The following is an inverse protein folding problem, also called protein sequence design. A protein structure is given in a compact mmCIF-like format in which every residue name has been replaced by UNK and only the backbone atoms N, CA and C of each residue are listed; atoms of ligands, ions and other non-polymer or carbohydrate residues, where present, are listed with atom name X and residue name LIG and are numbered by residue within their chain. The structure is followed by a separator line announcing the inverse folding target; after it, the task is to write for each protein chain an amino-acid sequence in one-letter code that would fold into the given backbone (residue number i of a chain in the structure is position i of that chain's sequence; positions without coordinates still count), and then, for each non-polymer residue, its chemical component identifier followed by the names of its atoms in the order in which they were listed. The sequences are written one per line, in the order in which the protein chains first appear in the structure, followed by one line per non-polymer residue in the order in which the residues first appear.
data_IF_530394152062
#
_entry.id   IF_530394152062
#
_cell.length_a   1.000
_cell.length_b   1.000
_cell.length_c   1.000
_cell.angle_alpha   90.00
_cell.angle_beta   90.00
_cell.angle_gamma   90.00
#
_symmetry.space_group_name_H-M   'P 1'
#
loop_
_entity.id
_entity.type
_entity.pdbx_description
1 polymer ?
#
# COMPACT_ATOMS: atom_id res chain seq x y z
N UNK A 1 27.57 31.69 31.88
CA UNK A 1 27.68 30.11 31.87
C UNK A 1 25.82 29.98 32.12
N UNK A 2 25.05 30.95 32.21
CA UNK A 2 23.40 29.98 32.16
C UNK A 2 22.90 30.43 30.79
N UNK A 3 23.51 31.63 29.89
CA UNK A 3 22.75 31.56 28.48
C UNK A 3 23.05 30.53 27.58
N UNK A 4 24.27 29.52 27.71
CA UNK A 4 24.67 28.31 27.05
C UNK A 4 23.65 27.49 27.26
N UNK A 5 23.25 27.16 28.55
CA UNK A 5 22.45 26.36 29.02
C UNK A 5 20.88 26.35 28.26
N UNK A 6 20.65 27.25 27.94
CA UNK A 6 19.16 27.45 27.38
C UNK A 6 18.98 27.12 25.99
N UNK A 7 20.21 27.48 25.17
CA UNK A 7 19.92 27.53 23.72
C UNK A 7 20.65 25.96 23.08
N UNK A 8 20.98 24.91 24.30
CA UNK A 8 21.34 23.96 24.28
C UNK A 8 19.93 22.81 24.27
N UNK A 9 18.68 23.60 25.12
CA UNK A 9 17.68 22.91 25.28
C UNK A 9 16.38 23.48 24.55
N UNK A 10 16.78 24.19 23.42
CA UNK A 10 15.84 24.79 22.85
C UNK A 10 16.39 23.74 21.33
N UNK A 11 17.08 23.43 21.17
CA UNK A 11 17.51 22.51 19.86
C UNK A 11 16.77 20.89 20.25
N UNK A 12 16.58 20.72 21.40
CA UNK A 12 16.26 19.34 21.79
C UNK A 12 14.52 18.94 20.58
N UNK A 13 14.06 20.50 21.22
CA UNK A 13 12.42 20.54 21.36
C UNK A 13 12.27 20.05 19.66
N UNK A 14 13.22 20.66 18.57
CA UNK A 14 13.02 20.36 17.43
C UNK A 14 12.84 19.31 16.52
N UNK A 15 12.61 17.99 17.02
CA UNK A 15 13.03 16.73 16.63
C UNK A 15 11.56 15.57 16.74
N UNK A 16 10.68 16.74 16.65
CA UNK A 16 9.02 15.92 16.70
C UNK A 16 9.00 16.20 15.22
N UNK A 17 10.11 15.40 14.04
CA UNK A 17 9.29 15.12 12.69
C UNK A 17 7.66 14.68 12.82
N UNK A 18 6.73 15.10 12.56
CA UNK A 18 5.60 14.65 12.94
C UNK A 18 5.01 14.29 11.56
N UNK A 19 5.42 12.73 11.35
CA UNK A 19 4.47 11.79 10.52
C UNK A 19 3.49 12.98 9.66
N UNK A 20 3.67 12.59 9.03
CA UNK A 20 3.29 13.26 7.19
C UNK A 20 2.11 13.69 7.10
N UNK A 21 0.90 14.56 7.23
CA UNK A 21 -0.89 14.52 7.64
C UNK A 21 -0.77 14.24 6.15
N UNK A 22 -1.80 13.16 6.09
CA UNK A 22 -2.37 12.87 4.43
C UNK A 22 -2.82 14.72 3.71
N UNK A 23 -2.80 14.93 2.62
CA UNK A 23 -3.00 16.28 1.90
C UNK A 23 -4.23 15.90 2.19
N UNK A 24 -4.87 17.39 2.57
CA UNK A 24 -6.35 17.86 2.72
C UNK A 24 -6.76 17.32 2.08
N UNK A 25 -8.67 16.93 1.15
CA UNK A 25 -8.87 16.43 0.56
C UNK A 25 -8.81 14.85 -0.20
N UNK A 26 -7.74 14.23 0.13
CA UNK A 26 -7.64 12.24 -0.17
C UNK A 26 -9.07 12.08 0.29
N UNK A 27 -9.49 11.25 -0.29
CA UNK A 27 -10.77 10.36 0.25
C UNK A 27 -10.24 9.50 0.84
N UNK A 28 -11.10 8.05 1.58
CA UNK A 28 -10.73 7.10 2.03
C UNK A 28 -10.15 6.01 1.42
N UNK A 29 -10.60 6.07 0.04
CA UNK A 29 -10.39 4.97 -0.94
C UNK A 29 -8.93 5.36 -1.84
N UNK A 30 -8.59 6.95 -1.29
CA UNK A 30 -7.34 6.79 -2.65
C UNK A 30 -6.26 7.06 -1.64
N UNK A 31 -5.22 6.70 -2.45
CA UNK A 31 -3.52 6.41 -1.55
C UNK A 31 -2.80 7.65 -2.60
N UNK A 32 -1.82 7.93 -2.23
CA UNK A 32 -0.91 8.45 -2.99
C UNK A 32 0.46 7.51 -3.17
N UNK A 33 0.71 7.17 -4.43
CA UNK A 33 1.48 6.15 -5.09
C UNK A 33 2.62 6.70 -5.49
N UNK A 34 2.67 7.87 -5.45
CA UNK A 34 3.95 8.76 -6.33
C UNK A 34 3.87 10.19 -5.91
N UNK A 35 4.94 11.03 -6.25
CA UNK A 35 4.63 12.00 -5.69
C UNK A 35 3.47 12.99 -7.37
N UNK A 36 2.72 13.80 -6.62
CA UNK A 36 1.53 14.03 -7.98
C UNK A 36 0.61 13.15 -8.70
N UNK A 37 0.63 11.63 -7.83
CA UNK A 37 -0.26 10.65 -8.52
C UNK A 37 -0.81 9.81 -7.40
N UNK A 38 -1.89 9.76 -7.62
CA UNK A 38 -2.93 9.34 -6.56
C UNK A 38 -3.52 8.25 -7.78
N UNK A 39 -3.87 7.37 -6.61
CA UNK A 39 -4.79 5.94 -7.03
C UNK A 39 -5.67 5.83 -6.43
N UNK A 40 -7.09 5.78 -7.14
CA UNK A 40 -8.01 5.62 -6.07
C UNK A 40 -8.87 3.88 -6.29
N UNK A 41 -8.57 3.50 -5.45
CA UNK A 41 -8.80 2.26 -5.07
C UNK A 41 -9.90 1.39 -6.28
N UNK A 42 -9.88 0.65 -6.68
CA UNK A 42 -10.79 0.12 -7.98
C UNK A 42 -11.89 -0.69 -7.06
N UNK A 43 -13.81 -0.90 -7.36
CA UNK A 43 -14.37 -1.58 -6.89
C UNK A 43 -13.62 -3.08 -6.73
N UNK A 44 -14.24 -3.94 -5.95
CA UNK A 44 -13.98 -5.19 -5.85
C UNK A 44 -14.33 -6.01 -7.19
N UNK A 45 -15.37 -5.69 -8.18
CA UNK A 45 -15.20 -6.31 -9.76
C UNK A 45 -14.47 -6.31 -10.40
N UNK A 46 -13.84 -5.29 -10.50
CA UNK A 46 -12.37 -5.06 -10.60
C UNK A 46 -11.51 -6.13 -11.25
N UNK A 47 -11.10 -6.72 -9.89
CA UNK A 47 -10.37 -8.26 -9.84
C UNK A 47 -10.61 -8.65 -10.94
N UNK A 48 -12.08 -8.83 -11.20
CA UNK A 48 -12.26 -9.87 -12.43
C UNK A 48 -12.50 -11.23 -12.28
N UNK A 49 -12.28 -11.47 -10.67
CA UNK A 49 -12.85 -12.93 -10.53
C UNK A 49 -12.69 -12.68 -8.83
N UNK A 50 -13.43 -13.95 -8.16
CA UNK A 50 -13.73 -14.18 -6.52
C UNK A 50 -12.29 -15.52 -6.26
N UNK A 51 -11.71 -14.33 -4.93
CA UNK A 51 -10.78 -15.24 -4.93
C UNK A 51 -10.72 -15.33 -3.05
N UNK A 52 -10.21 -16.46 -2.42
CA UNK A 52 -9.60 -16.32 -0.87
C UNK A 52 -8.29 -16.32 -1.17
N UNK A 53 -7.60 -15.68 -0.37
CA UNK A 53 -6.38 -15.39 -0.52
C UNK A 53 -5.62 -15.63 1.48
N UNK A 54 -4.57 -16.36 1.48
CA UNK A 54 -3.73 -15.82 2.71
C UNK A 54 -2.05 -15.03 2.59
N UNK A 55 -2.06 -13.77 2.98
CA UNK A 55 -0.57 -13.30 2.21
C UNK A 55 0.01 -12.63 3.85
N UNK A 56 1.59 -13.33 3.35
CA UNK A 56 2.63 -13.08 4.33
C UNK A 56 3.29 -11.63 3.74
N UNK A 57 2.86 -10.35 4.14
CA UNK A 57 3.68 -9.10 4.00
C UNK A 57 4.34 -9.11 4.50
N UNK A 58 6.69 -8.41 4.19
CA UNK A 58 7.20 -7.35 4.81
C UNK A 58 7.34 -6.15 4.09
N UNK A 59 7.29 -4.95 4.93
CA UNK A 59 7.60 -3.92 3.74
C UNK A 59 8.28 -3.08 5.06
N UNK A 60 9.47 -2.35 3.80
CA UNK A 60 10.38 -1.85 4.86
C UNK A 60 10.81 -0.31 3.81
N UNK A 61 10.94 0.47 4.93
CA UNK A 61 10.81 1.68 5.25
C UNK A 61 11.62 2.34 6.54
N UNK A 62 12.57 3.09 5.68
CA UNK A 62 13.51 3.81 6.34
C UNK A 62 13.90 3.55 7.58
N UNK A 63 14.66 2.19 7.20
CA UNK A 63 15.07 1.03 7.78
C UNK A 63 15.12 0.11 8.57
N UNK A 64 13.01 0.39 8.90
CA UNK A 64 12.55 -0.58 9.65
C UNK A 64 11.48 -1.51 8.83
N UNK A 65 11.80 -2.54 9.80
CA UNK A 65 10.87 -3.84 9.01
C UNK A 65 9.11 -4.15 9.35
N UNK A 66 8.41 -4.03 8.64
CA UNK A 66 7.16 -4.55 9.38
C UNK A 66 6.71 -5.50 8.63
N UNK A 67 6.11 -6.49 9.51
CA UNK A 67 5.47 -7.84 8.91
C UNK A 67 3.90 -7.95 9.81
N UNK A 68 2.86 -8.38 8.58
CA UNK A 68 2.02 -8.34 9.09
C UNK A 68 1.08 -9.82 8.16
N UNK A 69 0.29 -10.64 8.19
CA UNK A 69 -0.25 -11.14 7.58
C UNK A 69 -1.52 -11.25 7.68
N UNK A 70 -2.29 -11.77 6.34
CA UNK A 70 -3.26 -10.97 5.85
C UNK A 70 -4.00 -12.08 4.83
N UNK A 71 -5.61 -12.15 5.83
CA UNK A 71 -6.63 -13.17 5.08
C UNK A 71 -7.51 -12.15 4.42
N UNK A 72 -7.81 -12.58 2.72
CA UNK A 72 -8.50 -11.65 2.14
C UNK A 72 -9.39 -12.08 1.34
N UNK A 73 -10.96 -11.99 1.05
CA UNK A 73 -11.75 -12.48 0.45
C UNK A 73 -11.92 -11.21 -0.64
N UNK A 74 -12.68 -11.79 -1.71
CA UNK A 74 -12.51 -10.92 -2.80
C UNK A 74 -13.88 -11.44 -3.33
N UNK A 75 -15.07 -10.82 -3.89
CA UNK A 75 -15.88 -11.38 -4.84
C UNK A 75 -16.62 -10.39 -5.22
N UNK A 76 -17.70 -10.37 -6.61
CA UNK A 76 -17.71 -9.48 -7.28
C UNK A 76 -18.15 -7.87 -6.65
N UNK A 77 -19.21 -8.21 -5.57
CA UNK A 77 -19.84 -7.07 -5.09
C UNK A 77 -19.08 -6.60 -3.47
N UNK A 78 -18.26 -7.48 -3.17
CA UNK A 78 -17.23 -7.39 -1.87
C UNK A 78 -15.91 -7.56 -1.80
N UNK A 79 -15.49 -7.08 -0.59
CA UNK A 79 -13.95 -6.99 -0.70
C UNK A 79 -14.08 -7.16 0.83
N UNK A 80 -13.54 -8.26 1.57
CA UNK A 80 -12.83 -8.68 2.94
C UNK A 80 -11.91 -8.36 3.17
N UNK A 81 -11.21 -8.02 4.24
CA UNK A 81 -9.30 -7.85 4.13
C UNK A 81 -9.22 -7.93 6.01
N UNK A 82 -8.90 -8.51 6.56
CA UNK A 82 -8.05 -8.88 7.86
C UNK A 82 -6.62 -8.90 8.05
N UNK A 83 -6.07 -7.86 8.26
CA UNK A 83 -4.51 -7.60 8.37
C UNK A 83 -3.87 -8.06 10.23
N UNK A 84 -3.42 -8.97 10.47
CA UNK A 84 -2.94 -8.90 12.32
C UNK A 84 -1.26 -8.95 11.55
N UNK A 85 -0.71 -8.37 12.82
CA UNK A 85 0.39 -8.84 13.12
C UNK A 85 1.23 -10.16 13.61
N UNK A 86 2.34 -10.37 13.44
CA UNK A 86 3.09 -11.51 14.18
C UNK A 86 2.96 -12.23 15.52
N UNK A 87 2.34 -11.36 16.45
CA UNK A 87 1.48 -11.83 17.52
C UNK A 87 -0.27 -12.52 17.18
N UNK A 88 -0.84 -12.41 15.99
CA UNK A 88 -2.03 -12.21 15.52
C UNK A 88 -2.97 -11.22 16.29
N UNK A 89 -2.29 -10.03 16.41
CA UNK A 89 -3.00 -9.26 16.96
C UNK A 89 -3.76 -8.29 15.82
N UNK A 90 -5.44 -7.87 15.66
CA UNK A 90 -5.61 -7.04 14.56
C UNK A 90 -5.01 -5.74 14.48
N UNK A 91 -4.43 -5.75 13.05
CA UNK A 91 -4.04 -4.62 12.72
C UNK A 91 -4.50 -3.49 11.88
N UNK A 92 -5.62 -3.97 11.39
CA UNK A 92 -6.79 -3.56 10.66
C UNK A 92 -7.81 -4.45 10.31
N UNK A 93 -9.22 -4.26 9.67
CA UNK A 93 -10.12 -4.83 8.76
C UNK A 93 -10.45 -3.82 7.93
N UNK A 94 -10.27 -3.98 6.84
CA UNK A 94 -11.48 -3.74 5.40
C UNK A 94 -12.60 -4.67 5.16
N UNK A 95 -13.72 -3.50 4.99
CA UNK A 95 -15.33 -4.23 4.46
C UNK A 95 -15.23 -3.53 3.22
N UNK A 96 -15.07 -3.66 2.11
CA UNK A 96 -15.99 -3.03 1.01
C UNK A 96 -16.91 -3.49 0.68
N UNK A 97 -18.40 -2.95 -0.13
CA UNK A 97 -19.20 -3.31 0.17
C UNK A 97 -20.32 -1.99 -0.34
N UNK A 98 -21.04 -2.30 -1.34
CA UNK A 98 -22.13 -1.35 -1.96
C UNK A 98 -21.18 -0.41 -2.29
N UNK A 99 -20.20 0.00 -3.04
CA UNK A 99 -19.42 0.80 -3.57
C UNK A 99 -18.48 1.41 -2.17
N UNK A 100 -18.73 1.35 -0.85
CA UNK A 100 -18.02 1.70 0.11
C UNK A 100 -17.18 1.18 0.94
N UNK A 101 -15.98 1.60 1.01
CA UNK A 101 -15.38 1.09 2.12
C UNK A 101 -15.26 1.58 3.48
N UNK A 102 -15.61 0.24 4.14
CA UNK A 102 -15.51 0.97 6.06
C UNK A 102 -13.80 0.37 6.11
N UNK A 103 -13.26 0.72 7.08
CA UNK A 103 -11.89 0.61 7.32
C UNK A 103 -11.63 0.91 9.22
N UNK A 104 -11.27 -0.40 9.61
CA UNK A 104 -11.07 -0.23 10.92
C UNK A 104 -9.32 -0.54 11.33
N UNK A 105 -8.91 0.89 11.62
CA UNK A 105 -7.50 0.73 12.26
C UNK A 105 -7.16 0.44 13.33
N UNK A 106 -6.24 -0.21 13.69
CA UNK A 106 -5.41 -0.24 15.43
C UNK A 106 -5.13 0.79 15.67
N UNK A 107 -5.10 1.53 16.92
CA UNK A 107 -4.58 2.70 17.73
C UNK A 107 -3.35 2.27 17.77
N UNK A 108 -2.67 0.78 17.80
CA UNK A 108 -1.28 1.00 18.42
C UNK A 108 -0.61 0.89 16.81
N UNK A 109 -1.07 0.73 15.77
CA UNK A 109 -0.57 1.05 14.41
C UNK A 109 -0.07 2.01 13.83
N UNK A 110 1.13 2.30 13.28
CA UNK A 110 2.07 3.37 13.25
C UNK A 110 0.43 4.35 12.33
N UNK A 111 1.20 5.71 13.00
CA UNK A 111 0.32 6.24 11.65
C UNK A 111 0.43 6.30 10.03
N UNK A 112 2.17 6.36 9.58
CA UNK A 112 2.19 5.97 8.60
C UNK A 112 1.58 5.06 7.59
N UNK A 113 1.19 3.96 8.83
CA UNK A 113 0.67 3.05 7.88
C UNK A 113 -1.14 3.47 7.71
N UNK A 114 -1.28 3.31 6.26
CA UNK A 114 -2.58 4.16 6.06
C UNK A 114 -3.66 2.96 4.97
N UNK A 115 -4.16 2.01 5.60
CA UNK A 115 -5.51 1.31 4.58
C UNK A 115 -5.57 1.72 3.60
N UNK A 116 -5.78 2.46 3.00
CA UNK A 116 -5.76 2.83 1.58
C UNK A 116 -4.50 2.67 0.95
N UNK A 117 -3.21 3.27 1.43
CA UNK A 117 -1.89 2.67 1.19
C UNK A 117 -1.72 1.66 1.15
N UNK A 118 -2.23 0.78 1.87
CA UNK A 118 -1.87 -1.20 1.82
C UNK A 118 -2.74 -1.80 0.95
N UNK A 119 -4.07 -1.44 0.89
CA UNK A 119 -4.65 -1.69 -0.14
C UNK A 119 -4.45 -1.36 -1.66
N UNK A 120 -3.73 0.06 -1.79
CA UNK A 120 -3.36 0.63 -2.87
C UNK A 120 -1.97 -0.54 -3.36
N UNK A 121 -0.76 -0.79 -2.56
CA UNK A 121 0.29 -2.09 -2.47
C UNK A 121 -0.77 -3.25 -3.34
N UNK A 122 -1.92 -4.13 -3.01
CA UNK A 122 -2.04 -4.79 -3.36
C UNK A 122 -3.02 -4.88 -4.38
N UNK A 123 -3.64 -3.80 -5.32
CA UNK A 123 -4.33 -3.55 -6.46
C UNK A 123 -3.25 -3.43 -7.06
N UNK A 124 -1.91 -2.53 -7.18
CA UNK A 124 -1.03 -2.34 -8.36
C UNK A 124 -0.31 -3.91 -8.04
N UNK A 125 -0.08 -5.00 -6.70
CA UNK A 125 0.72 -6.33 -7.33
C UNK A 125 -0.15 -7.01 -8.08
N UNK A 126 -1.98 -6.57 -7.90
CA UNK A 126 -2.52 -8.18 -8.52
C UNK A 126 -3.64 -8.01 -9.20
N UNK A 127 -4.22 -6.64 -9.50
CA UNK A 127 -4.88 -6.08 -10.47
C UNK A 127 -4.14 -6.15 -11.86
N UNK A 128 -5.22 -6.52 -13.01
CA UNK A 128 -4.71 -6.14 -14.53
C UNK A 128 -4.50 -5.05 -14.25
N UNK A 129 -3.59 -4.55 -15.75
CA UNK A 129 -2.55 -3.46 -15.64
C UNK A 129 -3.63 -2.13 -16.63
N UNK A 130 -5.03 -2.71 -17.28
CA UNK A 130 -5.55 -1.97 -17.44
C UNK A 130 -6.64 -1.15 -16.51
N UNK A 131 -6.79 -2.16 -15.64
CA UNK A 131 -7.74 -1.15 -14.04
C UNK A 131 -6.18 -0.54 -13.32
N UNK A 132 -5.42 -1.23 -13.72
CA UNK A 132 -4.31 -0.24 -12.19
C UNK A 132 -4.45 1.09 -13.22
N UNK A 133 -4.33 1.32 -14.20
CA UNK A 133 -4.10 2.48 -15.33
C UNK A 133 -5.32 3.18 -15.13
N UNK A 134 -6.31 2.47 -15.20
CA UNK A 134 -7.61 3.49 -15.13
C UNK A 134 -7.72 4.10 -13.40
N UNK A 135 -7.69 3.23 -12.51
CA UNK A 135 -7.28 3.51 -11.16
C UNK A 135 -6.38 5.18 -11.00
N UNK A 136 -5.05 5.00 -11.55
CA UNK A 136 -4.58 6.09 -11.87
C UNK A 136 -4.93 7.33 -12.72
N UNK A 137 -5.42 8.36 -12.33
CA UNK A 137 -6.31 9.69 -13.33
C UNK A 137 -5.29 10.22 -13.55
N UNK A 138 -3.90 9.88 -14.33
CA UNK A 138 -2.75 10.55 -14.85
C UNK A 138 -2.36 9.94 -15.84
N UNK A 139 -2.97 10.91 -17.11
CA UNK A 139 -2.75 10.48 -18.38
C UNK A 139 -1.06 10.48 -18.71
N UNK A 140 -0.35 10.57 -18.27
CA UNK A 140 0.81 10.69 -18.24
C UNK A 140 1.99 9.52 -17.63
N UNK A 141 0.86 8.86 -16.65
CA UNK A 141 1.70 7.48 -16.16
C UNK A 141 1.34 6.07 -17.02
N UNK A 142 2.27 5.62 -17.14
CA UNK A 142 1.88 3.97 -17.97
C UNK A 142 2.20 2.98 -16.58
N UNK A 143 1.42 1.89 -17.27
CA UNK A 143 1.44 0.91 -16.54
C UNK A 143 1.72 -0.38 -17.60
N UNK A 144 2.65 -1.35 -17.62
CA UNK A 144 2.83 -2.66 -18.34
C UNK A 144 3.51 -3.38 -17.52
N UNK A 145 3.09 -4.65 -17.98
CA UNK A 145 3.66 -6.05 -17.48
C UNK A 145 4.05 -6.70 -18.08
N UNK A 146 5.97 -6.66 -18.46
CA UNK A 146 6.69 -7.71 -19.35
C UNK A 146 7.64 -8.58 -18.25
N UNK A 147 8.11 -9.68 -18.79
CA UNK A 147 8.95 -10.95 -18.40
C UNK A 147 9.21 -10.89 -16.41
N UNK A 148 7.72 -11.01 -16.48
CA UNK A 148 7.55 -11.36 -14.90
C UNK A 148 7.81 -9.84 -14.00
N UNK A 149 7.65 -8.55 -14.71
CA UNK A 149 7.83 -7.26 -13.83
C UNK A 149 7.15 -6.35 -14.83
N UNK A 150 6.09 -6.01 -13.56
CA UNK A 150 5.10 -4.57 -13.81
C UNK A 150 5.83 -3.15 -13.56
N UNK A 151 5.85 -2.53 -14.27
CA UNK A 151 6.08 -0.78 -14.22
C UNK A 151 5.66 -0.06 -14.40
N UNK A 152 5.23 0.85 -13.00
CA UNK A 152 4.24 2.03 -13.19
C UNK A 152 5.12 3.22 -13.30
N UNK A 153 5.21 3.74 -14.69
CA UNK A 153 6.03 4.80 -15.05
C UNK A 153 5.34 6.53 -15.17
N UNK A 154 6.45 7.42 -15.55
CA UNK A 154 5.51 8.64 -15.93
C UNK A 154 7.37 9.67 -16.62
N UNK A 155 7.31 9.35 -17.78
CA UNK A 155 8.35 10.19 -18.92
C UNK A 155 9.63 9.13 -18.66
N UNK A 156 9.45 8.24 -18.81
CA UNK A 156 10.61 7.19 -18.79
C UNK A 156 10.67 6.59 -17.48
N UNK A 157 10.90 7.49 -16.45
CA UNK A 157 11.03 7.06 -15.26
C UNK A 157 10.15 6.08 -14.47
N UNK A 158 10.79 5.39 -13.62
CA UNK A 158 10.20 4.54 -13.10
C UNK A 158 9.19 4.61 -11.47
N UNK A 159 8.55 4.91 -10.97
CA UNK A 159 7.74 5.34 -9.83
C UNK A 159 7.59 4.20 -9.03
N UNK A 160 7.40 3.13 -9.91
CA UNK A 160 6.58 1.98 -8.69
C UNK A 160 7.18 0.44 -10.12
N UNK A 161 7.74 -0.07 -9.52
CA UNK A 161 8.13 -1.41 -9.88
C UNK A 161 7.79 -3.04 -9.51
N UNK A 162 6.71 -4.33 -10.06
CA UNK A 162 6.76 -5.25 -9.27
C UNK A 162 7.15 -5.98 -9.69
N UNK A 163 7.95 -6.96 -9.17
CA UNK A 163 8.63 -7.93 -9.83
C UNK A 163 7.84 -9.28 -9.22
N UNK A 164 7.70 -10.41 -9.70
CA UNK A 164 6.91 -11.31 -9.51
C UNK A 164 7.92 -12.70 -9.64
N UNK A 165 7.55 -13.34 -8.20
CA UNK A 165 7.96 -14.79 -8.38
C UNK A 165 7.30 -16.10 -8.84
N UNK A 166 7.75 -17.03 -8.99
CA UNK A 166 7.48 -18.00 -9.32
C UNK A 166 5.92 -18.29 -8.74
N UNK A 167 5.21 -19.06 -9.70
CA UNK A 167 3.64 -18.84 -9.21
C UNK A 167 2.71 -18.66 -10.67
N UNK A 168 1.17 -19.09 -10.55
CA UNK A 168 0.53 -17.96 -11.48
C UNK A 168 -0.38 -17.33 -11.02
N UNK A 169 -1.06 -16.12 -11.90
CA UNK A 169 -2.26 -15.61 -11.30
C UNK A 169 -2.19 -14.56 -10.12
N UNK A 170 -2.79 -15.15 -8.89
CA UNK A 170 -2.71 -14.43 -7.66
C UNK A 170 -1.90 -15.16 -6.89
N UNK A 171 -1.65 -16.50 -7.11
CA UNK A 171 -0.96 -17.76 -6.26
C UNK A 171 0.61 -17.46 -6.54
N UNK A 172 1.32 -16.25 -6.22
CA UNK A 172 2.92 -16.22 -6.75
C UNK A 172 3.38 -15.03 -5.54
N UNK A 173 4.88 -15.44 -5.04
CA UNK A 173 5.23 -13.84 -4.67
C UNK A 173 5.38 -12.77 -5.30
N UNK A 174 5.26 -11.81 -5.02
CA UNK A 174 5.86 -9.85 -5.44
C UNK A 174 6.29 -9.68 -4.22
N UNK A 175 8.00 -8.65 -5.41
CA UNK A 175 8.37 -7.73 -4.24
C UNK A 175 7.69 -6.60 -5.16
N UNK A 176 6.75 -5.28 -4.28
CA UNK A 176 7.09 -3.95 -4.94
C UNK A 176 7.77 -3.45 -4.13
N UNK A 177 8.77 -2.61 -5.42
CA UNK A 177 9.63 -1.31 -4.91
C UNK A 177 9.26 -0.25 -5.12
N UNK A 178 8.63 0.61 -4.48
CA UNK A 178 8.71 1.94 -5.21
C UNK A 178 9.68 3.37 -4.82
N UNK A 179 10.00 3.64 -6.01
CA UNK A 179 11.11 4.25 -6.21
C UNK A 179 10.89 6.00 -5.82
N UNK A 180 10.06 5.44 -5.91
CA UNK A 180 9.44 7.37 -5.72
C UNK A 180 9.55 7.67 -4.41
N UNK A 181 9.34 7.21 -3.29
CA UNK A 181 9.03 7.04 -1.91
C UNK A 181 10.12 5.97 -1.32
N UNK A 182 10.90 5.59 -1.78
CA UNK A 182 12.03 4.93 -1.28
C UNK A 182 11.51 3.64 -0.20
N UNK A 183 10.35 2.65 -0.95
CA UNK A 183 10.13 1.90 0.26
C UNK A 183 9.78 0.59 -0.20
N UNK A 184 9.93 -0.53 -0.07
CA UNK A 184 9.98 -2.04 -0.75
C UNK A 184 9.05 -3.15 0.51
N UNK A 185 8.08 -3.31 -0.24
CA UNK A 185 7.26 -4.38 0.25
C UNK A 185 7.23 -6.41 -0.71
N UNK A 186 7.81 -6.97 0.44
CA UNK A 186 7.98 -8.17 -0.12
C UNK A 186 6.60 -9.06 0.21
N UNK A 187 5.93 -9.78 -0.45
CA UNK A 187 4.47 -10.48 -0.88
C UNK A 187 4.79 -12.22 -1.11
N UNK A 188 4.27 -13.17 -0.08
CA UNK A 188 3.94 -14.09 -0.11
C UNK A 188 2.48 -14.25 -0.41
N UNK A 189 1.92 -14.88 -1.30
CA UNK A 189 0.33 -14.83 -1.26
C UNK A 189 0.13 -16.52 -2.02
N UNK A 190 -0.75 -16.68 -1.03
CA UNK A 190 -1.54 -18.37 -1.73
C UNK A 190 -2.85 -18.05 -1.00
N UNK A 191 -3.57 -18.83 -2.67
CA UNK A 191 -4.67 -18.99 -2.76
C UNK A 191 -5.24 -20.24 -1.80
N UNK A 192 -6.42 -19.84 -1.14
CA UNK A 192 -6.96 -21.24 -0.39
C UNK A 192 -8.05 -21.96 -1.02
#
# INVERSE_FOLDING_TARGET
MKALSALLLALLLAACAGVPKPPPGLGENQAIVAPKTVLTIPPPSAAGRSVDLAQSIVAKFHGRSYALDMQIAIAPDRLDLVAMDGFGRRAMTVTWKDGVPSIQKAEWLPPVFRPADILASFVIAYWPDDVVKAAIADPSVQVSTKDGVRRISRGGKNLITVTYGPGEGWNRSAVLTNEAFGYEIAIQSAEN
#
